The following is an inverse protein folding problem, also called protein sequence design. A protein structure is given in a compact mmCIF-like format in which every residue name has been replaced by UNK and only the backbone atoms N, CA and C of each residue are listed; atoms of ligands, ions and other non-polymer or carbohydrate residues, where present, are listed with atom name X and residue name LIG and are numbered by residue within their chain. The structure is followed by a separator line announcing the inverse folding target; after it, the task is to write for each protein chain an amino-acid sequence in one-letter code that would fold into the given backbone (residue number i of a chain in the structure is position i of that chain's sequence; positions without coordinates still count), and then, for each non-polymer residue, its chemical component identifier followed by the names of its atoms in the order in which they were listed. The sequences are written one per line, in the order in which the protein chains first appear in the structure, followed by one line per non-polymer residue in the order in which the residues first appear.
data_IF_959936632229
#
_entry.id   IF_959936632229
#
_cell.length_a   1.000
_cell.length_b   1.000
_cell.length_c   1.000
_cell.angle_alpha   90.00
_cell.angle_beta   90.00
_cell.angle_gamma   90.00
#
_symmetry.space_group_name_H-M   'P 1'
#
loop_
_entity.id
_entity.type
_entity.pdbx_description
1 polymer ?
#
# COMPACT_ATOMS: atom_id res chain seq x y z
N UNK A 1 4.02 18.75 10.04
CA UNK A 1 2.78 18.02 10.22
C UNK A 1 2.94 17.02 11.80
N UNK A 2 4.04 15.64 11.20
CA UNK A 2 4.40 14.86 12.25
C UNK A 2 4.91 15.30 13.51
N UNK A 3 5.89 16.24 13.50
CA UNK A 3 6.42 16.82 14.62
C UNK A 3 5.50 17.52 15.47
N UNK A 4 4.25 17.92 14.59
CA UNK A 4 3.35 18.68 15.84
C UNK A 4 2.08 17.81 16.68
N UNK A 5 1.67 16.63 15.71
CA UNK A 5 0.47 16.19 15.78
C UNK A 5 0.70 14.59 16.21
N UNK A 6 2.08 13.92 16.16
CA UNK A 6 2.12 12.25 15.89
C UNK A 6 1.37 11.43 15.49
N UNK A 7 0.66 11.92 14.66
CA UNK A 7 -0.36 10.85 13.85
C UNK A 7 0.12 9.72 13.57
N UNK A 8 1.12 8.92 14.10
CA UNK A 8 1.75 7.93 13.50
C UNK A 8 1.56 7.13 14.92
N UNK A 9 1.06 7.55 15.61
CA UNK A 9 1.27 6.69 17.43
C UNK A 9 -0.55 7.03 17.81
N UNK A 10 -1.44 7.43 16.55
CA UNK A 10 -2.99 7.87 16.42
C UNK A 10 -3.49 6.31 16.88
N UNK A 11 -4.27 5.90 17.90
CA UNK A 11 -5.03 4.92 17.85
C UNK A 11 -6.32 4.45 17.32
N UNK A 12 -6.43 5.48 16.78
CA UNK A 12 -7.58 5.68 15.47
C UNK A 12 -6.94 5.21 14.34
N UNK A 13 -7.60 3.79 14.03
CA UNK A 13 -7.11 3.34 12.31
C UNK A 13 -7.45 3.69 11.19
N UNK A 14 -8.56 4.83 11.41
CA UNK A 14 -9.04 5.31 10.14
C UNK A 14 -8.01 6.82 10.02
N UNK A 15 -8.09 7.53 11.08
CA UNK A 15 -7.43 8.54 10.62
C UNK A 15 -5.78 8.19 9.95
N UNK A 16 -5.44 7.29 11.12
CA UNK A 16 -4.27 6.40 10.74
C UNK A 16 -4.10 5.95 9.34
N UNK A 17 -4.79 5.44 8.75
CA UNK A 17 -4.92 5.21 7.28
C UNK A 17 -5.09 6.29 6.91
N UNK A 18 -5.83 7.55 6.47
CA UNK A 18 -6.14 8.52 5.82
C UNK A 18 -4.67 9.01 5.76
N UNK A 19 -3.52 9.33 7.20
CA UNK A 19 -2.32 9.68 6.96
C UNK A 19 -1.43 9.13 6.42
N UNK A 20 -1.27 7.63 6.10
CA UNK A 20 -0.91 6.99 5.41
C UNK A 20 -0.86 7.07 3.67
N UNK A 21 -1.82 7.13 3.37
CA UNK A 21 -2.41 7.78 2.23
C UNK A 21 -1.89 8.77 1.99
N UNK A 22 -1.80 10.10 2.49
CA UNK A 22 -1.31 11.75 2.40
C UNK A 22 -0.33 11.56 2.18
N UNK A 23 0.68 10.86 2.82
CA UNK A 23 1.48 10.86 3.05
C UNK A 23 2.71 10.20 1.68
N UNK A 24 1.95 8.41 1.79
CA UNK A 24 2.46 7.75 0.50
C UNK A 24 2.35 8.66 -0.73
N UNK A 25 1.13 9.37 -1.07
CA UNK A 25 0.82 10.59 -1.70
C UNK A 25 1.92 11.33 -2.23
N UNK A 26 2.34 11.93 -1.31
CA UNK A 26 3.52 13.20 -1.14
C UNK A 26 4.82 12.55 -1.04
N UNK A 27 5.13 11.13 -1.62
CA UNK A 27 6.10 10.26 -1.78
C UNK A 27 6.97 10.35 -0.45
N UNK A 28 6.58 10.89 0.80
CA UNK A 28 7.79 10.65 1.76
C UNK A 28 7.92 9.54 2.59
N UNK A 29 9.35 9.07 2.29
CA UNK A 29 9.86 7.73 2.43
C UNK A 29 9.67 7.33 4.15
N UNK A 30 10.03 8.56 5.00
CA UNK A 30 9.52 7.55 6.31
C UNK A 30 8.12 6.72 6.50
N UNK A 31 7.48 7.57 6.04
CA UNK A 31 6.22 6.45 6.20
C UNK A 31 6.19 5.34 5.67
N UNK A 32 7.06 4.53 5.13
CA UNK A 32 6.90 3.49 4.26
C UNK A 32 6.89 2.13 5.24
N UNK A 33 7.87 2.31 6.32
CA UNK A 33 7.89 1.37 7.47
C UNK A 33 6.67 1.83 8.07
N UNK A 34 6.05 2.59 7.81
CA UNK A 34 4.94 2.84 9.43
C UNK A 34 3.76 1.99 8.18
N UNK A 35 3.25 2.32 7.34
CA UNK A 35 2.61 1.98 6.25
C UNK A 35 2.58 0.42 5.93
N UNK A 36 3.99 -0.33 6.02
CA UNK A 36 4.17 -1.93 6.31
C UNK A 36 4.12 -2.52 7.47
N UNK A 37 4.08 -1.64 8.71
CA UNK A 37 3.63 -2.28 9.86
C UNK A 37 2.13 -2.14 10.11
N UNK A 38 1.48 -0.92 9.67
CA UNK A 38 0.19 -1.03 9.28
C UNK A 38 -0.97 -2.11 8.76
N UNK A 39 -0.40 -2.36 7.28
CA UNK A 39 -1.17 -3.50 6.88
C UNK A 39 -0.53 -4.92 7.36
N UNK A 40 0.03 -5.09 7.87
CA UNK A 40 0.55 -6.22 9.49
C UNK A 40 0.05 -6.22 10.28
N UNK A 41 -0.49 -5.44 10.93
CA UNK A 41 -1.03 -5.23 12.29
C UNK A 41 -2.62 -5.11 11.86
N UNK A 42 -3.31 -5.15 10.94
CA UNK A 42 -4.56 -4.96 10.26
C UNK A 42 -5.13 -5.53 9.46
N UNK A 43 -5.82 -6.34 9.85
CA UNK A 43 -6.77 -7.63 8.52
C UNK A 43 -8.10 -7.07 7.43
N UNK A 44 -7.95 -5.60 7.83
CA UNK A 44 -9.38 -4.95 7.25
C UNK A 44 -9.23 -4.40 5.86
N UNK A 45 -9.75 -5.00 4.84
CA UNK A 45 -9.52 -5.13 3.39
C UNK A 45 -9.65 -3.79 3.38
N UNK A 46 -10.58 -2.88 4.37
CA UNK A 46 -10.82 -1.15 3.42
C UNK A 46 -9.06 -0.51 3.50
N UNK A 47 -8.58 -0.94 4.39
CA UNK A 47 -7.28 -0.29 4.78
C UNK A 47 -5.92 -0.87 4.39
N UNK A 48 -5.82 -2.40 4.21
CA UNK A 48 -5.11 -3.32 3.32
C UNK A 48 -4.95 -2.38 1.57
N UNK A 49 -6.59 -2.70 1.22
CA UNK A 49 -6.70 -2.30 0.08
C UNK A 49 -6.20 -1.00 -0.19
N UNK A 50 -6.38 -0.15 0.54
CA UNK A 50 -6.03 1.46 -0.41
C UNK A 50 -4.71 1.80 0.08
N UNK A 51 -3.98 1.07 0.94
CA UNK A 51 -2.55 0.85 1.40
C UNK A 51 -1.81 0.43 0.24
N UNK A 52 -2.05 -1.15 0.01
CA UNK A 52 -1.20 -1.51 -0.99
C UNK A 52 -1.54 -0.88 -2.62
N UNK A 53 -2.18 -0.48 -2.49
CA UNK A 53 -2.80 0.33 -4.21
C UNK A 53 -1.94 1.25 -4.28
N UNK A 54 -1.35 2.21 -2.84
CA UNK A 54 -0.83 3.06 -3.25
C UNK A 54 0.72 3.00 -3.05
N UNK A 55 0.71 2.38 -2.33
CA UNK A 55 2.85 1.42 -2.54
C UNK A 55 2.66 1.34 -3.39
N UNK A 56 1.79 0.20 -4.05
CA UNK A 56 2.29 -0.73 -5.67
C UNK A 56 2.43 0.93 -6.70
N UNK A 57 2.32 1.63 -6.25
CA UNK A 57 2.04 3.23 -7.55
C UNK A 57 3.17 3.30 -7.16
N UNK A 58 3.98 4.11 -6.28
CA UNK A 58 5.25 4.57 -6.12
C UNK A 58 6.22 2.98 -6.19
N UNK A 59 7.38 3.19 -6.99
CA UNK A 59 8.25 2.49 -7.35
C UNK A 59 9.32 1.98 -5.90
N UNK A 60 9.34 3.02 -5.26
CA UNK A 60 10.29 2.96 -4.19
C UNK A 60 9.63 1.97 -3.13
N UNK A 61 8.43 2.04 -3.17
CA UNK A 61 7.89 1.22 -1.67
C UNK A 61 7.40 -0.14 -2.33
N UNK A 62 7.36 -0.51 -3.55
CA UNK A 62 6.57 -1.72 -4.29
C UNK A 62 7.42 -2.65 -3.93
N UNK A 63 8.57 -2.83 -4.06
CA UNK A 63 9.38 -4.21 -3.81
C UNK A 63 9.13 -4.68 -2.29
N UNK A 64 9.22 -3.78 -1.08
CA UNK A 64 9.03 -3.56 0.60
C UNK A 64 7.63 -3.77 0.75
N UNK A 65 6.43 -4.01 -0.14
CA UNK A 65 5.34 -3.89 -0.17
C UNK A 65 5.20 -5.37 -0.44
N UNK A 66 5.69 -5.78 -1.83
CA UNK A 66 5.51 -7.40 -2.38
C UNK A 66 6.54 -8.11 -1.02
N UNK A 67 7.31 -7.80 -0.73
CA UNK A 67 7.90 -8.33 0.12
C UNK A 67 7.17 -9.06 1.70
N UNK A 68 6.74 -7.65 1.57
CA UNK A 68 5.62 -7.94 3.19
C UNK A 68 4.49 -8.49 2.93
N UNK A 69 3.99 -8.64 1.63
CA UNK A 69 2.86 -8.96 1.23
C UNK A 69 2.81 -10.66 1.54
N UNK A 70 4.01 -10.97 0.41
CA UNK A 70 4.41 -12.49 0.17
C UNK A 70 4.64 -13.30 1.91
N UNK A 71 5.35 -12.46 2.76
CA UNK A 71 5.49 -12.84 4.19
C UNK A 71 4.15 -13.05 4.78
N UNK A 72 3.79 -12.12 4.78
CA UNK A 72 1.89 -12.01 5.59
C UNK A 72 1.34 -13.15 4.97
N UNK A 73 1.25 -13.06 3.67
CA UNK A 73 -0.02 -13.93 3.08
C UNK A 73 -0.23 -15.49 3.77
N UNK A 74 0.16 -16.15 4.64
CA UNK A 74 -0.23 -17.32 5.19
C UNK A 74 -0.99 -17.11 6.85
N UNK A 75 -1.08 -15.77 7.11
CA UNK A 75 -1.70 -15.52 8.36
C UNK A 75 -2.69 -14.21 7.78
N UNK A 76 -2.82 -13.96 6.38
CA UNK A 76 -4.10 -13.33 5.96
C UNK A 76 -4.94 -13.61 6.01
N UNK A 77 -6.68 -13.39 5.89
CA UNK A 77 -7.84 -13.84 5.37
C UNK A 77 -7.52 -13.92 3.82
N UNK A 78 -8.34 -15.29 3.54
CA UNK A 78 -8.16 -15.38 1.92
C UNK A 78 -8.25 -14.41 0.87
N UNK A 79 -9.92 -13.97 1.31
CA UNK A 79 -10.76 -12.65 0.82
C UNK A 79 -9.37 -11.67 0.51
N UNK A 80 -8.82 -11.46 1.71
CA UNK A 80 -7.71 -10.17 1.25
C UNK A 80 -6.62 -10.25 0.80
N UNK A 81 -6.04 -11.66 0.53
CA UNK A 81 -4.77 -12.10 -0.51
C UNK A 81 -5.30 -11.76 -1.73
N UNK A 82 -6.90 -12.28 -2.21
CA UNK A 82 -7.35 -12.13 -3.78
C UNK A 82 -7.25 -11.14 -4.08
N UNK A 83 -7.69 -9.73 -3.42
CA UNK A 83 -7.90 -8.37 -3.76
C UNK A 83 -6.76 -8.00 -3.83
N UNK A 84 -5.64 -8.18 -3.11
CA UNK A 84 -4.20 -7.56 -3.37
C UNK A 84 -3.61 -8.23 -4.79
N UNK A 85 -3.71 -9.29 -4.90
CA UNK A 85 -3.06 -10.37 -5.62
C UNK A 85 -3.98 -9.60 -7.13
N UNK A 86 -5.10 -9.37 -6.96
CA UNK A 86 -5.93 -8.38 -8.34
C UNK A 86 -5.22 -6.79 -8.48
N UNK A 87 -4.41 -6.24 -7.70
CA UNK A 87 -4.20 -4.69 -7.30
C UNK A 87 -2.69 -5.44 -8.53
N UNK A 88 -2.39 -6.63 -8.18
CA UNK A 88 -1.19 -6.78 -8.66
C UNK A 88 -1.38 -7.03 -10.31
N UNK A 89 -2.17 -7.76 -10.62
CA UNK A 89 -2.42 -8.27 -12.26
C UNK A 89 -3.17 -7.36 -12.74
N UNK A 90 -3.92 -6.39 -12.49
CA UNK A 90 -3.97 -4.95 -12.67
C UNK A 90 -2.80 -3.93 -13.30
N UNK A 91 -2.11 -4.11 -12.52
CA UNK A 91 -1.04 -2.95 -12.81
C UNK A 91 0.10 -3.76 -14.19
N UNK A 92 0.05 -4.62 -14.29
CA UNK A 92 0.45 -6.21 -15.30
C UNK A 92 -0.54 -5.30 -16.73
N UNK A 93 -1.36 -5.18 -16.90
CA UNK A 93 -2.45 -5.04 -18.00
C UNK A 93 -2.23 -3.21 -18.17
N UNK A 94 -2.45 -2.52 -17.33
CA UNK A 94 -1.98 -0.63 -17.62
C UNK A 94 -0.29 -0.75 -18.08
N UNK A 95 0.64 -1.69 -17.99
CA UNK A 95 1.96 -1.32 -18.40
C UNK A 95 1.81 -1.77 -20.01
N UNK A 96 1.10 -2.95 -19.87
CA UNK A 96 1.36 -3.40 -21.42
C UNK A 96 0.46 -2.45 -22.12
N UNK A 97 -0.66 -1.74 -22.26
CA UNK A 97 -1.14 -0.97 -22.92
C UNK A 97 -0.72 0.58 -22.45
N UNK A 98 0.26 0.69 -22.29
CA UNK A 98 1.33 2.06 -22.27
C UNK A 98 2.00 2.12 -23.14
N UNK A 99 2.54 1.00 -23.42
CA UNK A 99 3.39 0.30 -24.37
C UNK A 99 3.21 0.74 -26.19
N UNK A 100 1.74 0.16 -26.40
CA UNK A 100 1.43 0.40 -27.79
C UNK A 100 0.78 1.51 -28.02
N UNK A 101 1.09 2.74 -27.64
CA UNK A 101 0.76 4.10 -27.35
C UNK A 101 1.91 5.16 -27.77
N UNK A 102 3.09 4.82 -28.24
CA UNK A 102 4.70 5.42 -28.02
C UNK A 102 5.19 5.20 -29.46
N UNK A 103 4.41 4.76 -30.50
CA UNK A 103 4.81 4.28 -31.74
C UNK A 103 3.55 4.69 -32.62
N UNK A 104 3.34 6.26 -32.67
CA UNK A 104 2.49 7.15 -34.29
C UNK A 104 3.48 8.13 -34.36
#
# INVERSE_FOLDING_TARGET
MEKKYSLNTTGNCDVKCQWILVALQAKWEPIIPIALKFVSDIGRVKYVRSCYQRMFEWKVSRESALETFEKNKPRMHNFTIQFVQSLLNNKNKKGANNEMVGNN
#
